data_IF_948437818722
#
_entry.id   IF_948437818722
#
_cell.length_a   1.000
_cell.length_b   1.000
_cell.length_c   1.000
_cell.angle_alpha   90.00
_cell.angle_beta   90.00
_cell.angle_gamma   90.00
#
_symmetry.space_group_name_H-M   'P 1'
#
loop_
_entity.id
_entity.type
_entity.pdbx_description
1 polymer ?
#
# COMPACT_ATOMS: atom_id res chain seq x y z
N UNK A 1 -15.74 9.30 -23.12
CA UNK A 1 -14.62 9.21 -23.10
C UNK A 1 -13.88 7.76 -22.56
N UNK A 2 -13.08 7.04 -22.74
CA UNK A 2 -12.81 5.63 -22.43
C UNK A 2 -11.66 6.13 -21.42
N UNK A 3 -11.73 5.58 -20.44
CA UNK A 3 -10.89 5.31 -19.00
C UNK A 3 -10.41 4.54 -19.32
N UNK A 4 -8.97 3.96 -18.74
CA UNK A 4 -7.71 2.79 -19.05
C UNK A 4 -7.15 2.83 -17.46
N UNK A 5 -6.93 1.62 -17.04
CA UNK A 5 -5.96 1.64 -15.70
C UNK A 5 -4.40 1.68 -16.37
N UNK A 6 -3.56 2.30 -15.95
CA UNK A 6 -2.44 2.22 -16.31
C UNK A 6 -1.52 2.05 -15.47
N UNK A 7 -1.79 1.70 -14.57
CA UNK A 7 -0.60 1.43 -13.44
C UNK A 7 -1.54 1.07 -11.78
N UNK A 8 -1.32 0.11 -11.60
CA UNK A 8 -1.26 -0.53 -9.98
C UNK A 8 -0.35 -0.58 -8.64
N UNK A 9 -0.62 -0.15 -8.10
CA UNK A 9 0.07 0.01 -6.41
C UNK A 9 -1.00 -1.12 -5.74
N UNK A 10 -0.15 -2.03 -4.99
CA UNK A 10 -0.48 -2.98 -3.78
C UNK A 10 0.56 -3.24 -2.37
N UNK A 11 -0.13 -3.17 -1.69
CA UNK A 11 0.36 -3.47 0.06
C UNK A 11 -0.45 -4.63 0.79
N UNK A 12 -0.11 -5.77 0.48
CA UNK A 12 -0.89 -6.91 0.98
C UNK A 12 -0.96 -8.20 1.73
N UNK A 13 -0.94 -8.92 2.78
CA UNK A 13 -0.75 -10.08 3.25
C UNK A 13 0.26 -10.77 3.02
N UNK A 14 0.58 -11.07 1.39
CA UNK A 14 1.47 -11.43 0.49
C UNK A 14 2.24 -11.31 0.31
N UNK A 15 2.23 -9.73 0.16
CA UNK A 15 3.54 -8.94 -0.32
C UNK A 15 2.99 -7.66 -1.12
N UNK A 16 4.22 -6.55 -1.36
CA UNK A 16 4.07 -5.35 -1.99
C UNK A 16 4.12 -5.60 -3.64
N UNK A 17 3.38 -5.23 -3.55
CA UNK A 17 3.63 -4.75 -5.46
C UNK A 17 2.30 -5.50 -6.47
N UNK A 18 2.26 -5.59 -7.49
CA UNK A 18 1.53 -6.36 -8.29
C UNK A 18 1.81 -7.49 -8.73
N UNK A 19 3.21 -7.69 -8.79
CA UNK A 19 3.78 -9.21 -9.09
C UNK A 19 3.86 -9.80 -7.81
N UNK A 20 3.97 -10.07 -7.14
CA UNK A 20 3.86 -10.76 -5.57
C UNK A 20 3.20 -11.07 -4.68
N UNK A 21 1.49 -10.18 -5.38
CA UNK A 21 0.29 -10.36 -4.94
C UNK A 21 -0.22 -11.52 -5.66
N UNK A 22 -0.37 -10.95 -6.88
CA UNK A 22 -0.96 -11.98 -8.41
C UNK A 22 -0.24 -13.19 -8.35
N UNK A 23 1.37 -13.54 -8.18
CA UNK A 23 2.04 -14.90 -7.69
C UNK A 23 1.48 -15.33 -6.54
N UNK A 24 1.54 -15.12 -5.65
CA UNK A 24 0.73 -15.46 -4.42
C UNK A 24 -0.59 -16.06 -4.71
N UNK A 25 -1.48 -15.05 -5.26
CA UNK A 25 -3.27 -15.48 -5.72
C UNK A 25 -3.43 -16.38 -6.68
N UNK A 26 -2.33 -17.05 -7.17
CA UNK A 26 -1.95 -17.59 -8.63
C UNK A 26 -1.69 -18.98 -8.17
N UNK A 27 -0.94 -19.18 -6.94
CA UNK A 27 -0.05 -19.95 -6.07
C UNK A 27 -1.05 -20.33 -5.09
N UNK A 28 -2.13 -20.09 -4.66
CA UNK A 28 -2.71 -20.35 -3.67
C UNK A 28 -2.33 -19.89 -2.31
N UNK A 29 -0.97 -19.55 -2.36
CA UNK A 29 -0.46 -18.83 -1.07
C UNK A 29 -1.36 -18.11 -0.71
N UNK A 30 -1.47 -18.17 0.92
CA UNK A 30 -2.47 -17.53 1.89
C UNK A 30 -1.62 -16.40 2.46
N UNK A 31 -2.42 -15.46 2.47
CA UNK A 31 -1.20 -14.02 3.84
C UNK A 31 -1.62 -14.31 5.01
N UNK A 32 -2.79 -15.34 5.10
CA UNK A 32 -3.14 -15.05 6.57
C UNK A 32 -2.17 -16.04 7.89
N UNK A 33 -2.10 -14.97 8.92
CA UNK A 33 -1.02 -16.05 9.78
C UNK A 33 -1.29 -15.39 11.57
N UNK A 34 -1.39 -16.36 12.45
CA UNK A 34 -1.33 -16.17 13.84
C UNK A 34 -1.01 -15.00 14.32
N UNK A 35 -1.66 -13.97 14.67
CA UNK A 35 -0.67 -12.81 15.43
C UNK A 35 0.10 -12.91 16.55
N UNK A 36 0.96 -12.08 16.20
CA UNK A 36 1.77 -12.84 16.72
C UNK A 36 1.90 -12.15 18.43
N UNK A 37 2.49 -12.51 19.50
CA UNK A 37 2.27 -12.46 21.06
C UNK A 37 2.40 -10.85 21.17
N UNK A 38 1.83 -10.15 21.95
CA UNK A 38 2.07 -8.86 21.87
C UNK A 38 1.07 -7.78 21.06
N UNK A 39 0.99 -8.62 19.68
CA UNK A 39 -0.10 -7.81 19.08
C UNK A 39 -0.94 -7.46 19.44
N UNK A 40 -1.80 -6.29 19.33
CA UNK A 40 -3.17 -5.66 19.59
C UNK A 40 -4.49 -7.32 19.36
N UNK A 41 -4.12 -8.05 18.20
CA UNK A 41 -4.95 -8.99 18.03
C UNK A 41 -5.17 -10.01 18.84
N UNK A 42 -4.10 -10.33 18.99
CA UNK A 42 -3.20 -11.59 20.01
C UNK A 42 -4.51 -12.28 20.73
N UNK A 43 -5.07 -11.89 21.26
CA UNK A 43 -5.83 -12.81 22.41
C UNK A 43 -7.55 -12.62 21.94
N UNK A 44 -7.89 -11.82 20.48
CA UNK A 44 -9.24 -11.80 20.12
C UNK A 44 -9.45 -12.69 18.72
N UNK A 45 -8.33 -13.45 17.89
CA UNK A 45 -8.15 -13.57 16.75
C UNK A 45 -7.03 -14.99 16.37
N UNK A 46 -7.70 -15.85 16.08
CA UNK A 46 -6.54 -16.77 15.47
C UNK A 46 -5.90 -16.67 14.26
N UNK A 47 -6.48 -16.42 13.36
CA UNK A 47 -5.50 -15.94 12.28
C UNK A 47 -6.03 -14.48 11.87
N UNK A 48 -4.49 -13.59 11.21
CA UNK A 48 -5.70 -12.38 10.80
C UNK A 48 -4.12 -12.01 9.10
N UNK A 49 -4.53 -10.90 8.65
CA UNK A 49 -4.02 -10.89 7.54
C UNK A 49 -3.13 -9.71 8.05
N UNK A 50 -1.96 -9.83 8.47
CA UNK A 50 -1.29 -8.72 8.96
C UNK A 50 -0.02 -8.30 7.86
N UNK A 51 -0.31 -6.95 7.63
CA UNK A 51 0.90 -6.22 7.06
C UNK A 51 2.06 -6.27 7.70
N UNK A 52 3.15 -5.91 7.20
CA UNK A 52 4.49 -5.75 7.99
C UNK A 52 4.39 -4.16 8.63
N UNK A 53 5.38 -3.98 9.68
CA UNK A 53 5.39 -2.86 10.12
C UNK A 53 5.25 -1.61 9.09
N UNK A 54 4.87 -0.25 8.76
CA UNK A 54 5.70 0.33 8.13
C UNK A 54 6.26 1.92 8.94
N UNK A 55 7.12 2.27 8.25
CA UNK A 55 8.06 3.51 9.19
C UNK A 55 7.32 4.68 8.37
N UNK A 56 6.56 5.57 9.44
CA UNK A 56 6.27 7.18 8.53
C UNK A 56 7.14 8.18 8.34
N UNK A 57 8.56 7.83 8.21
CA UNK A 57 9.61 8.56 8.35
C UNK A 57 9.72 8.51 6.77
N UNK A 58 9.41 6.80 6.32
CA UNK A 58 8.92 6.18 4.67
C UNK A 58 8.53 7.57 3.48
N UNK A 59 7.87 8.18 4.28
CA UNK A 59 6.54 9.50 3.51
C UNK A 59 6.50 10.56 4.07
N UNK A 60 6.77 10.68 5.02
CA UNK A 60 6.88 11.76 5.62
C UNK A 60 8.05 12.73 6.32
N UNK A 61 8.59 13.83 6.80
CA UNK A 61 9.48 14.33 7.68
C UNK A 61 9.24 14.94 8.68
N UNK A 62 10.31 15.48 9.73
CA UNK A 62 9.61 16.22 11.39
C UNK A 62 8.19 15.49 11.65
N UNK A 63 7.95 16.92 12.05
CA UNK A 63 6.61 16.13 13.00
C UNK A 63 5.49 15.87 12.67
N UNK A 64 5.02 15.54 11.20
CA UNK A 64 3.99 14.97 10.33
C UNK A 64 4.00 13.68 11.17
N UNK A 65 5.31 12.83 11.25
CA UNK A 65 5.68 11.51 11.02
C UNK A 65 4.83 11.31 12.33
N UNK A 66 4.57 11.92 13.79
CA UNK A 66 4.40 11.60 14.47
C UNK A 66 2.04 11.30 14.17
N UNK A 67 1.98 12.29 13.25
CA UNK A 67 0.40 12.49 13.33
C UNK A 67 -0.13 11.67 11.81
N UNK A 68 0.41 10.72 11.56
CA UNK A 68 0.10 10.30 10.12
C UNK A 68 -0.24 8.75 10.86
N UNK A 69 -1.45 8.50 10.59
CA UNK A 69 -1.83 6.82 10.54
C UNK A 69 -1.65 6.06 9.73
N UNK A 70 -1.46 5.23 10.38
CA UNK A 70 -0.20 3.85 9.74
C UNK A 70 -1.23 3.69 8.14
N UNK A 71 -2.60 3.77 7.93
CA UNK A 71 -3.53 3.39 6.97
C UNK A 71 -2.89 4.29 5.80
N UNK A 72 -2.51 5.41 5.93
CA UNK A 72 -2.28 6.80 5.45
C UNK A 72 -0.45 6.59 5.05
N UNK A 73 0.14 6.11 5.72
CA UNK A 73 1.83 5.72 5.08
C UNK A 73 1.70 4.41 3.85
N UNK A 74 0.81 3.31 4.20
CA UNK A 74 0.10 2.54 3.15
C UNK A 74 -0.26 2.83 1.99
N UNK A 75 -1.35 3.79 1.72
CA UNK A 75 -1.89 4.18 0.74
C UNK A 75 -1.27 5.06 0.06
N UNK A 76 0.06 5.39 0.94
CA UNK A 76 0.78 6.78 0.12
C UNK A 76 1.93 6.03 -0.54
N UNK A 77 1.87 4.60 -0.38
CA UNK A 77 3.23 3.36 -0.48
C UNK A 77 2.65 2.82 -2.23
N UNK A 78 1.10 2.65 -1.68
CA UNK A 78 0.55 1.91 -2.48
C UNK A 78 0.70 2.69 -3.78
N UNK A 79 -0.17 4.38 -4.03
CA UNK A 79 -0.09 5.54 -4.60
C UNK A 79 1.36 5.28 -5.44
N UNK A 80 2.03 5.59 -4.72
CA UNK A 80 3.96 5.78 -5.27
C UNK A 80 4.23 4.58 -6.31
N UNK A 81 3.68 3.38 -6.39
CA UNK A 81 3.83 2.10 -6.58
C UNK A 81 3.01 1.96 -8.02
N UNK A 82 1.75 2.84 -7.72
CA UNK A 82 1.18 3.37 -9.31
C UNK A 82 1.76 3.99 -9.87
N UNK A 83 1.84 5.44 -9.47
CA UNK A 83 2.46 5.98 -10.67
C UNK A 83 3.59 5.78 -10.89
N UNK A 84 4.40 4.80 -10.41
CA UNK A 84 5.78 3.95 -10.70
C UNK A 84 5.46 3.14 -11.87
N UNK A 85 4.70 2.47 -11.42
CA UNK A 85 3.76 1.11 -12.27
C UNK A 85 3.49 1.97 -14.00
N UNK A 86 2.52 3.34 -13.69
CA UNK A 86 2.33 3.60 -14.65
C UNK A 86 3.21 4.49 -15.53
N UNK A 87 4.61 4.62 -15.38
CA UNK A 87 5.94 5.45 -15.74
C UNK A 87 5.48 6.82 -15.57
N UNK A 88 4.52 7.52 -14.72
CA UNK A 88 4.11 8.61 -14.44
C UNK A 88 5.10 9.63 -13.58
N UNK A 89 5.39 10.73 -13.79
CA UNK A 89 5.58 11.86 -12.86
C UNK A 89 4.87 13.16 -12.61
N UNK A 90 4.21 13.26 -12.12
CA UNK A 90 2.94 14.05 -11.96
C UNK A 90 3.64 15.92 -11.48
N UNK A 91 3.87 16.74 -12.80
CA UNK A 91 4.35 18.19 -12.93
C UNK A 91 5.58 17.90 -13.80
N UNK A 92 6.36 16.54 -14.21
CA UNK A 92 7.01 16.41 -15.73
C UNK A 92 6.08 16.02 -16.49
N UNK A 93 4.81 14.78 -16.40
CA UNK A 93 4.71 14.01 -18.02
C UNK A 93 3.20 14.51 -17.47
N UNK A 94 2.58 15.24 -16.75
CA UNK A 94 0.88 15.28 -16.58
C UNK A 94 1.12 16.85 -15.66
N UNK A 95 0.30 17.53 -16.40
CA UNK A 95 -0.02 19.02 -15.69
C UNK A 95 -0.88 18.62 -13.91
N UNK A 96 -0.28 19.01 -13.01
CA UNK A 96 -0.98 18.40 -11.58
C UNK A 96 -2.01 19.22 -11.55
N UNK A 97 -2.69 20.30 -12.03
CA UNK A 97 -4.70 20.45 -12.07
C UNK A 97 -5.08 19.55 -12.84
N UNK A 98 -4.73 18.97 -13.42
CA UNK A 98 -5.60 17.68 -14.27
C UNK A 98 -5.35 16.17 -13.92
N UNK A 99 -4.83 15.62 -12.63
CA UNK A 99 -4.52 14.51 -11.41
C UNK A 99 -5.72 14.76 -10.55
N UNK A 100 -6.13 13.77 -10.00
CA UNK A 100 -7.19 13.96 -8.71
C UNK A 100 -7.23 12.59 -7.83
N UNK A 101 -7.45 13.09 -6.95
CA UNK A 101 -7.33 11.30 -6.18
C UNK A 101 -8.85 11.69 -5.23
N UNK A 102 -9.47 10.28 -5.58
CA UNK A 102 -10.88 10.51 -5.20
C UNK A 102 -11.16 10.43 -4.08
N UNK A 103 -12.04 11.10 -3.80
CA UNK A 103 -12.26 11.36 -1.88
C UNK A 103 -13.09 9.93 -1.49
#
# INVERSE_FOLDING_TARGET
>A
MTAVITGMGLFTPVGRGVSATFDALCAGRSGLARPPAGHPAADCLEVAGLLPPVDPRSVASGPETRVLDRIVVLALHAAADALADAGIEVGRDVDPGRVDVPA
#
